data_IF_316796930272
#
_entry.id   IF_316796930272
#
_cell.length_a   1.000
_cell.length_b   1.000
_cell.length_c   1.000
_cell.angle_alpha   90.00
_cell.angle_beta   90.00
_cell.angle_gamma   90.00
#
_symmetry.space_group_name_H-M   'P 1'
#
loop_
_entity.id
_entity.type
_entity.pdbx_description
1 polymer ?
#
# COMPACT_ATOMS: atom_id res chain seq x y z
N UNK A 1 -27.71 13.08 -4.68
CA UNK A 1 -28.03 13.28 -3.33
C UNK A 1 -27.34 14.44 -2.41
N UNK A 2 -27.93 14.30 -1.54
CA UNK A 2 -26.85 14.90 -0.21
C UNK A 2 -26.06 14.62 0.33
N UNK A 3 -24.99 15.15 1.43
CA UNK A 3 -24.20 14.85 2.53
C UNK A 3 -25.05 13.62 3.26
N UNK A 4 -24.54 13.08 3.53
CA UNK A 4 -25.00 12.08 4.77
C UNK A 4 -24.36 12.51 6.36
N UNK A 5 -24.80 13.62 6.92
CA UNK A 5 -23.80 14.15 8.00
C UNK A 5 -24.65 13.62 9.34
N UNK A 6 -23.92 12.99 10.14
CA UNK A 6 -24.74 12.33 11.65
C UNK A 6 -23.65 12.69 12.73
N UNK A 7 -24.71 13.95 12.98
CA UNK A 7 -23.56 14.57 14.37
C UNK A 7 -24.08 13.52 15.82
N UNK A 8 -25.12 12.96 15.37
CA UNK A 8 -25.80 12.14 17.01
C UNK A 8 -25.98 10.31 16.55
N UNK A 9 -26.45 9.68 17.02
CA UNK A 9 -26.90 8.47 16.66
C UNK A 9 -27.96 7.85 15.85
N UNK A 10 -27.84 7.23 14.49
CA UNK A 10 -28.17 6.92 13.49
C UNK A 10 -28.45 5.14 14.41
N UNK A 11 -29.42 4.94 14.33
CA UNK A 11 -29.65 3.12 15.09
C UNK A 11 -30.73 2.45 13.56
N UNK A 12 -30.36 1.76 12.84
CA UNK A 12 -30.96 0.68 12.14
C UNK A 12 -31.73 -0.61 12.56
N UNK A 13 -31.99 -1.45 12.35
CA UNK A 13 -32.89 -2.29 12.28
C UNK A 13 -32.34 -3.62 12.68
N UNK A 14 -33.08 -4.90 13.17
CA UNK A 14 -32.53 -6.06 13.29
C UNK A 14 -31.98 -6.49 11.39
N UNK A 15 -32.71 -6.30 10.40
CA UNK A 15 -32.74 -6.58 9.01
C UNK A 15 -32.01 -5.63 8.30
N UNK A 16 -31.55 -5.97 6.89
CA UNK A 16 -30.35 -5.43 6.15
C UNK A 16 -30.60 -3.64 6.15
N UNK A 17 -30.17 -2.91 6.29
CA UNK A 17 -30.17 -1.62 6.52
C UNK A 17 -29.06 -1.06 5.56
N UNK A 18 -29.40 0.42 4.31
CA UNK A 18 -28.68 0.71 3.46
C UNK A 18 -28.55 2.41 3.54
N UNK A 19 -27.16 2.66 3.87
CA UNK A 19 -27.15 4.25 3.98
C UNK A 19 -26.45 4.55 3.08
N UNK A 20 -26.73 6.03 2.63
CA UNK A 20 -26.05 6.51 0.91
C UNK A 20 -26.15 7.95 1.06
N UNK A 21 -24.69 8.54 1.26
CA UNK A 21 -24.59 9.94 1.42
C UNK A 21 -23.73 10.23 -0.03
N UNK A 22 -23.76 11.32 -0.53
CA UNK A 22 -23.54 11.59 -2.03
C UNK A 22 -23.25 13.35 -1.59
N UNK A 23 -22.28 14.14 -2.35
CA UNK A 23 -21.53 14.92 -2.45
C UNK A 23 -20.96 15.15 -3.06
N UNK A 24 -21.55 15.94 -4.56
CA UNK A 24 -20.52 16.22 -5.79
C UNK A 24 -19.91 17.93 -5.52
N UNK A 25 -19.31 18.16 -6.12
CA UNK A 25 -18.46 19.63 -6.81
C UNK A 25 -18.72 20.61 -5.50
N UNK A 26 -18.14 20.29 -4.13
CA UNK A 26 -18.31 21.17 -3.20
C UNK A 26 -16.74 20.91 -2.80
N UNK A 27 -16.32 21.74 -1.77
CA UNK A 27 -14.86 21.68 -1.37
C UNK A 27 -15.06 22.15 0.41
N UNK A 28 -14.63 21.57 1.02
CA UNK A 28 -14.33 19.84 0.77
C UNK A 28 -15.51 19.14 0.46
N UNK A 29 -15.82 18.18 -0.43
CA UNK A 29 -17.01 16.82 -0.35
C UNK A 29 -16.98 15.77 0.35
N UNK A 30 -17.95 15.39 0.85
CA UNK A 30 -17.86 14.31 2.14
C UNK A 30 -19.26 14.06 1.45
N UNK A 31 -19.12 12.93 0.89
CA UNK A 31 -20.39 11.74 0.82
C UNK A 31 -21.35 11.02 2.16
N UNK A 32 -20.37 10.23 3.14
CA UNK A 32 -20.99 10.50 4.81
C UNK A 32 -19.96 10.81 5.56
N UNK A 33 -20.41 11.54 6.33
CA UNK A 33 -19.80 12.27 7.65
C UNK A 33 -19.99 12.30 8.96
N UNK A 34 -19.53 11.26 9.55
CA UNK A 34 -19.98 11.13 11.11
C UNK A 34 -18.80 12.02 11.87
N UNK A 35 -19.78 12.50 12.73
CA UNK A 35 -18.99 13.76 13.23
C UNK A 35 -18.05 12.76 14.41
N UNK A 36 -17.40 13.66 15.41
CA UNK A 36 -16.95 13.33 16.93
C UNK A 36 -18.17 13.35 17.78
N UNK A 37 -18.25 12.01 18.28
CA UNK A 37 -19.25 11.74 19.33
C UNK A 37 -20.82 11.35 18.69
N UNK A 38 -20.75 11.47 17.51
CA UNK A 38 -21.94 10.37 16.45
C UNK A 38 -21.77 8.94 16.39
N UNK A 39 -22.63 8.34 16.30
CA UNK A 39 -22.92 6.59 16.08
C UNK A 39 -23.58 6.35 15.07
N UNK A 40 -23.09 5.37 14.13
CA UNK A 40 -23.74 4.72 13.46
C UNK A 40 -23.82 2.95 13.87
N UNK A 41 -24.84 2.40 13.97
CA UNK A 41 -24.89 1.28 14.39
C UNK A 41 -26.29 0.86 13.43
N UNK A 42 -26.06 -0.15 12.60
CA UNK A 42 -26.92 -0.91 11.69
C UNK A 42 -27.56 -1.89 12.83
N UNK A 43 -26.94 -2.60 13.71
CA UNK A 43 -27.35 -3.63 14.24
C UNK A 43 -27.13 -5.18 13.73
N UNK A 44 -27.81 -5.87 13.13
CA UNK A 44 -27.79 -6.82 12.30
C UNK A 44 -28.48 -6.78 11.23
N UNK A 45 -27.77 -7.99 10.16
CA UNK A 45 -28.43 -7.75 8.94
C UNK A 45 -27.27 -7.93 7.59
N UNK A 46 -27.99 -7.99 6.58
CA UNK A 46 -26.46 -7.75 5.50
C UNK A 46 -26.83 -5.87 5.31
N UNK A 47 -25.71 -5.11 5.97
CA UNK A 47 -25.93 -4.15 5.66
C UNK A 47 -25.58 -3.49 4.43
N UNK A 48 -25.39 -2.07 4.27
CA UNK A 48 -24.74 -1.39 2.63
C UNK A 48 -24.54 0.00 3.13
N UNK A 49 -23.55 0.71 3.64
CA UNK A 49 -22.63 1.51 3.37
C UNK A 49 -22.02 2.34 2.43
N UNK A 50 -22.72 3.53 1.22
CA UNK A 50 -22.16 4.09 0.72
C UNK A 50 -21.82 5.54 0.42
N UNK A 51 -20.31 5.56 0.51
CA UNK A 51 -20.42 7.29 0.39
C UNK A 51 -19.62 7.56 -0.88
N UNK A 52 -19.97 8.72 -1.54
CA UNK A 52 -19.60 9.20 -3.06
C UNK A 52 -19.27 10.86 -2.63
N UNK A 53 -18.15 10.74 -3.01
CA UNK A 53 -17.63 12.41 -3.09
C UNK A 53 -16.98 13.28 -4.62
N UNK A 54 -17.24 13.93 -4.89
CA UNK A 54 -16.50 14.87 -6.16
C UNK A 54 -15.94 16.26 -5.54
N UNK A 55 -15.14 16.39 -5.41
CA UNK A 55 -14.43 18.20 -5.50
C UNK A 55 -14.73 18.49 -6.43
N UNK A 56 -14.89 20.20 -5.75
CA UNK A 56 -14.86 21.01 -7.14
C UNK A 56 -13.45 21.50 -7.54
N UNK A 57 -13.36 22.43 -8.49
CA UNK A 57 -12.03 23.33 -8.67
C UNK A 57 -10.85 23.19 -7.94
N UNK A 58 -9.43 22.37 -8.05
CA UNK A 58 -8.88 21.88 -6.82
C UNK A 58 -9.57 21.69 -5.59
N UNK A 59 -10.24 21.39 -5.04
CA UNK A 59 -10.84 20.90 -3.60
C UNK A 59 -11.39 19.51 -3.34
N UNK A 60 -11.04 18.99 -2.26
CA UNK A 60 -10.87 17.50 -1.98
C UNK A 60 -12.14 16.98 -1.59
N UNK A 61 -12.29 15.73 -1.75
CA UNK A 61 -13.28 14.83 -1.71
C UNK A 61 -13.11 13.37 -0.86
N UNK A 62 -14.11 13.62 -0.05
CA UNK A 62 -13.85 12.09 0.99
C UNK A 62 -15.34 10.95 0.82
N UNK A 63 -15.41 10.20 0.39
CA UNK A 63 -16.27 8.92 0.57
C UNK A 63 -17.09 8.87 1.47
N UNK A 64 -16.40 8.21 2.77
CA UNK A 64 -16.75 8.04 3.89
C UNK A 64 -15.55 9.20 5.14
N UNK A 65 -16.07 9.98 5.98
CA UNK A 65 -15.34 10.40 6.85
C UNK A 65 -16.06 9.77 8.07
N UNK A 66 -15.14 8.84 8.87
CA UNK A 66 -16.01 9.00 10.04
C UNK A 66 -14.78 8.64 11.09
N UNK A 67 -15.15 10.22 12.06
CA UNK A 67 -14.82 10.45 13.25
C UNK A 67 -14.92 10.06 14.84
N UNK A 68 -16.57 9.27 14.48
CA UNK A 68 -17.44 8.94 15.89
C UNK A 68 -17.02 7.40 16.01
N UNK A 69 -18.15 6.95 15.54
CA UNK A 69 -18.09 5.29 15.87
C UNK A 69 -19.24 4.72 14.10
N UNK A 70 -18.57 3.52 13.94
CA UNK A 70 -19.39 3.19 12.80
C UNK A 70 -19.65 1.65 12.95
N UNK A 71 -20.32 0.70 13.44
CA UNK A 71 -20.90 0.00 13.55
C UNK A 71 -22.23 -0.84 12.77
N UNK A 72 -21.33 -1.86 11.85
CA UNK A 72 -22.54 -2.72 11.01
C UNK A 72 -23.08 -3.41 11.51
N UNK A 73 -22.48 -4.39 12.86
CA UNK A 73 -23.05 -5.14 13.48
C UNK A 73 -23.04 -6.58 13.29
N UNK A 74 -23.89 -7.95 13.01
CA UNK A 74 -23.55 -9.19 12.90
C UNK A 74 -23.92 -9.38 11.71
N UNK A 75 -23.48 -9.64 10.68
CA UNK A 75 -23.90 -10.00 9.19
C UNK A 75 -22.98 -9.89 8.14
N UNK A 76 -23.09 -9.85 6.52
CA UNK A 76 -22.47 -10.18 5.83
C UNK A 76 -22.53 -8.43 5.44
N UNK A 77 -21.77 -7.60 5.73
CA UNK A 77 -21.77 -6.49 5.72
C UNK A 77 -20.65 -5.43 4.24
N UNK A 78 -21.55 -4.42 3.41
CA UNK A 78 -20.57 -3.69 2.24
C UNK A 78 -20.62 -2.35 2.97
N UNK A 79 -19.30 -1.50 3.17
CA UNK A 79 -18.90 -0.61 2.92
C UNK A 79 -18.07 0.00 2.02
N UNK A 80 -18.83 0.81 0.89
CA UNK A 80 -18.20 1.25 -0.30
C UNK A 80 -18.41 2.65 -0.11
N UNK A 81 -16.87 3.04 -0.25
CA UNK A 81 -16.54 4.85 -0.56
C UNK A 81 -15.73 4.97 -1.92
N UNK A 82 -16.05 5.96 -2.11
CA UNK A 82 -15.13 7.07 -3.53
C UNK A 82 -15.45 8.45 -3.12
N UNK A 83 -14.04 8.65 -2.81
CA UNK A 83 -13.39 10.17 -3.03
C UNK A 83 -12.42 10.94 -3.89
N UNK A 84 -13.06 11.50 -4.81
CA UNK A 84 -12.65 12.17 -5.47
C UNK A 84 -11.98 13.94 -6.07
N UNK A 85 -10.58 13.86 -6.22
CA UNK A 85 -10.12 15.43 -6.01
C UNK A 85 -10.69 16.18 -7.00
N UNK A 86 -11.11 17.14 -6.93
CA UNK A 86 -11.16 18.26 -7.83
C UNK A 86 -10.29 18.43 -8.92
N UNK A 87 -10.69 18.81 -10.35
CA UNK A 87 -9.08 18.97 -10.83
C UNK A 87 -9.23 20.80 -10.57
N UNK A 88 -7.55 21.18 -11.02
CA UNK A 88 -7.27 22.39 -10.47
C UNK A 88 -7.79 22.78 -12.04
N UNK A 89 -7.75 24.02 -11.65
CA UNK A 89 -8.24 25.33 -12.73
C UNK A 89 -7.49 26.59 -12.92
N UNK A 90 -6.98 27.10 -14.23
CA UNK A 90 -6.18 28.11 -14.76
C UNK A 90 -4.62 28.17 -14.02
N UNK A 91 -3.74 27.13 -14.25
CA UNK A 91 -2.66 26.52 -13.23
C UNK A 91 -2.59 26.15 -11.96
N UNK A 92 -3.88 25.84 -11.60
CA UNK A 92 -4.18 25.52 -10.34
C UNK A 92 -3.40 23.94 -9.95
N UNK A 93 -3.85 23.40 -8.32
CA UNK A 93 -3.34 22.12 -8.59
C UNK A 93 -4.65 21.66 -8.14
N UNK A 94 -4.76 19.86 -8.75
CA UNK A 94 -5.70 19.00 -8.12
C UNK A 94 -6.22 19.25 -7.09
N UNK A 95 -6.97 19.07 -6.40
CA UNK A 95 -7.66 18.55 -5.09
C UNK A 95 -7.07 16.51 -4.76
N UNK A 96 -7.31 16.96 -3.27
CA UNK A 96 -6.85 15.16 -3.01
C UNK A 96 -8.27 14.21 -2.64
N UNK A 97 -7.90 13.39 -3.38
CA UNK A 97 -9.24 12.48 -3.30
C UNK A 97 -8.98 10.92 -1.63
N UNK A 98 -10.08 11.04 -1.17
CA UNK A 98 -9.58 9.48 -0.14
C UNK A 98 -11.05 9.09 -0.50
N UNK A 99 -11.01 7.65 -0.54
CA UNK A 99 -12.20 6.95 -0.35
C UNK A 99 -12.56 7.22 1.08
N UNK A 100 -12.30 5.97 2.43
CA UNK A 100 -12.47 6.25 3.64
C UNK A 100 -11.35 7.06 4.44
N UNK A 101 -11.71 8.14 5.00
CA UNK A 101 -10.83 8.54 6.12
C UNK A 101 -11.09 8.21 7.45
N UNK A 102 -11.08 7.25 8.64
CA UNK A 102 -11.27 6.88 9.82
C UNK A 102 -10.04 7.16 10.83
N UNK A 103 -11.14 7.89 11.48
CA UNK A 103 -10.08 8.64 12.61
C UNK A 103 -10.97 8.00 14.10
N UNK A 104 -12.27 7.08 14.15
CA UNK A 104 -12.67 6.88 15.40
C UNK A 104 -12.95 5.34 15.18
N UNK A 105 -13.74 4.92 15.12
CA UNK A 105 -13.88 2.93 15.47
C UNK A 105 -14.64 3.07 13.96
N UNK A 106 -14.61 1.96 13.19
CA UNK A 106 -15.18 1.00 12.18
C UNK A 106 -14.96 0.20 12.33
N UNK A 107 -15.74 -0.66 12.89
CA UNK A 107 -16.49 -2.04 13.07
C UNK A 107 -17.31 -2.62 12.28
N UNK A 108 -17.31 -3.69 12.06
CA UNK A 108 -18.18 -4.54 11.12
C UNK A 108 -19.14 -5.38 10.95
N UNK A 109 -18.37 -6.78 13.03
CA UNK A 109 -19.09 -7.16 13.41
C UNK A 109 -18.32 -8.60 13.04
N UNK A 110 -19.27 -9.58 13.25
CA UNK A 110 -18.77 -11.18 12.59
C UNK A 110 -20.31 -11.04 11.25
N UNK A 111 -19.36 -11.90 10.47
CA UNK A 111 -19.72 -12.28 9.16
C UNK A 111 -18.45 -12.22 8.70
N UNK A 112 -19.16 -12.26 7.10
CA UNK A 112 -18.39 -12.43 5.61
C UNK A 112 -18.35 -10.68 5.67
N UNK A 113 -17.25 -10.04 5.58
CA UNK A 113 -17.68 -8.37 5.49
C UNK A 113 -16.93 -7.89 4.09
N UNK A 114 -16.84 -6.34 3.28
CA UNK A 114 -16.00 -5.88 2.62
C UNK A 114 -16.44 -4.93 2.70
N UNK A 115 -15.07 -4.16 3.00
CA UNK A 115 -14.98 -2.69 2.77
C UNK A 115 -14.02 -2.17 1.72
N UNK A 116 -14.20 -1.27 0.39
CA UNK A 116 -13.90 -1.37 -0.40
C UNK A 116 -13.96 0.47 -0.44
N UNK A 117 -12.75 0.93 -1.09
CA UNK A 117 -12.60 2.40 -1.15
C UNK A 117 -11.01 2.52 -2.23
N UNK A 118 -12.33 4.10 -2.55
CA UNK A 118 -11.20 4.79 -4.03
C UNK A 118 -11.04 6.01 -3.74
N UNK A 119 -10.08 6.22 -3.73
CA UNK A 119 -9.88 7.91 -3.69
C UNK A 119 -8.68 8.30 -4.56
N UNK A 120 -9.24 8.92 -5.33
CA UNK A 120 -8.46 9.38 -6.50
C UNK A 120 -8.15 10.86 -6.78
N UNK A 121 -7.03 11.54 -6.66
CA UNK A 121 -6.26 12.72 -6.87
C UNK A 121 -6.95 13.44 -7.95
N UNK A 122 -7.25 14.93 -8.01
CA UNK A 122 -7.60 15.31 -8.74
C UNK A 122 -6.35 16.07 -9.85
N UNK A 123 -6.73 16.03 -11.01
CA UNK A 123 -5.41 16.31 -12.51
C UNK A 123 -5.15 18.58 -11.82
N UNK A 124 -3.63 18.35 -11.79
CA UNK A 124 -3.15 19.57 -12.33
C UNK A 124 -3.86 20.21 -13.46
N UNK A 125 -4.12 21.58 -13.77
CA UNK A 125 -4.34 21.75 -14.79
C UNK A 125 -3.10 22.61 -15.64
N UNK A 126 -3.40 22.44 -17.26
CA UNK A 126 -2.50 23.35 -18.03
C UNK A 126 -2.61 24.68 -17.66
N UNK A 127 -1.32 25.39 -17.99
CA UNK A 127 -1.20 26.80 -17.59
C UNK A 127 -0.35 27.25 -19.36
N UNK A 128 -1.07 28.09 -19.96
CA UNK A 128 -0.64 28.87 -20.87
C UNK A 128 0.69 29.80 -20.55
N UNK A 129 1.10 30.21 -21.58
CA UNK A 129 2.20 31.86 -22.22
C UNK A 129 3.45 31.41 -20.86
N UNK A 130 3.89 30.15 -20.66
CA UNK A 130 5.23 29.76 -20.22
C UNK A 130 4.84 29.32 -18.45
N UNK A 131 3.58 29.71 -17.80
CA UNK A 131 3.88 29.77 -16.75
C UNK A 131 3.85 28.03 -16.15
N UNK A 132 3.96 27.68 -15.04
CA UNK A 132 4.48 26.63 -14.33
C UNK A 132 2.63 25.73 -14.24
N UNK A 133 2.57 24.51 -14.79
CA UNK A 133 1.19 23.56 -14.81
C UNK A 133 1.31 23.40 -13.31
N UNK A 134 0.44 22.78 -13.23
CA UNK A 134 -0.39 22.71 -11.28
C UNK A 134 0.07 20.92 -11.22
N UNK A 135 -0.12 21.09 -10.49
CA UNK A 135 0.25 19.66 -9.52
C UNK A 135 -1.20 18.99 -9.72
N UNK A 136 -0.84 17.85 -9.54
CA UNK A 136 -2.00 16.60 -9.36
C UNK A 136 -1.73 16.31 -7.73
N UNK A 137 -3.37 16.14 -7.37
CA UNK A 137 -3.65 15.78 -6.75
C UNK A 137 -3.34 14.15 -5.93
N UNK A 138 -3.18 14.21 -4.35
CA UNK A 138 -2.99 12.70 -4.02
C UNK A 138 -4.34 12.02 -3.75
N UNK A 139 -4.30 10.76 -4.20
CA UNK A 139 -5.16 9.69 -3.88
C UNK A 139 -5.17 8.72 -2.65
N UNK A 140 -6.34 8.52 -2.06
CA UNK A 140 -6.05 7.29 -0.87
C UNK A 140 -7.17 6.75 -0.91
N UNK A 141 -7.13 5.42 -0.98
CA UNK A 141 -8.36 4.65 -0.58
C UNK A 141 -8.66 4.65 0.47
N UNK A 142 -8.06 4.24 1.87
CA UNK A 142 -8.33 3.99 3.07
C UNK A 142 -7.04 4.81 3.41
N UNK A 143 -7.68 5.69 4.35
CA UNK A 143 -6.95 6.15 5.41
C UNK A 143 -7.07 6.13 7.13
N UNK A 144 -6.95 5.05 7.36
CA UNK A 144 -6.69 4.64 8.76
C UNK A 144 -6.06 5.34 10.03
N UNK A 145 -6.42 6.35 10.39
CA UNK A 145 -6.06 6.79 11.86
C UNK A 145 -6.78 6.39 13.20
N UNK A 146 -7.15 5.72 13.09
CA UNK A 146 -7.88 5.12 14.08
C UNK A 146 -8.08 3.29 14.51
N UNK A 147 -9.29 3.25 14.77
CA UNK A 147 -9.90 1.51 14.46
C UNK A 147 -10.52 0.67 13.17
N UNK A 148 -10.19 0.21 12.76
CA UNK A 148 -11.11 -0.52 12.17
C UNK A 148 -10.84 -2.18 11.88
N UNK A 149 -11.93 -2.85 12.56
CA UNK A 149 -12.57 -3.89 12.98
C UNK A 149 -13.19 -4.31 11.99
N UNK A 150 -13.03 -5.89 11.56
CA UNK A 150 -13.89 -6.68 10.62
C UNK A 150 -14.57 -7.90 11.32
N UNK A 151 -14.32 -8.05 12.74
CA UNK A 151 -14.67 -8.82 13.76
C UNK A 151 -13.92 -10.60 12.76
N UNK A 152 -14.95 -11.47 13.08
CA UNK A 152 -14.88 -12.97 12.80
C UNK A 152 -15.66 -12.95 11.62
N UNK A 153 -15.08 -13.88 10.26
CA UNK A 153 -15.28 -14.20 9.12
C UNK A 153 -14.28 -14.30 8.20
N UNK A 154 -14.82 -14.54 7.29
CA UNK A 154 -13.88 -14.25 5.84
C UNK A 154 -14.47 -12.98 5.04
N UNK A 155 -13.07 -11.88 5.55
CA UNK A 155 -13.47 -10.61 5.74
C UNK A 155 -12.38 -10.10 4.50
N UNK A 156 -13.18 -8.83 3.46
CA UNK A 156 -12.28 -8.38 2.80
C UNK A 156 -11.90 -7.03 2.51
N UNK A 157 -10.67 -6.50 2.62
CA UNK A 157 -10.39 -5.14 2.92
C UNK A 157 -10.01 -4.80 1.52
N UNK A 158 -9.92 -3.75 0.76
CA UNK A 158 -9.29 -2.86 -0.42
C UNK A 158 -9.49 -1.69 -0.38
N UNK A 159 -8.44 -1.10 -0.49
CA UNK A 159 -8.06 0.01 -0.97
C UNK A 159 -7.19 0.60 -2.72
N UNK A 160 -8.14 1.61 -2.88
CA UNK A 160 -7.04 1.49 -4.65
C UNK A 160 -6.89 3.58 -3.80
N UNK A 161 -5.54 3.93 -4.21
CA UNK A 161 -5.52 5.56 -4.04
C UNK A 161 -4.97 5.71 -5.37
N UNK A 162 -5.39 6.87 -5.97
CA UNK A 162 -4.90 7.30 -7.46
C UNK A 162 -4.24 8.61 -7.51
N UNK A 163 -2.92 8.96 -7.54
CA UNK A 163 -2.48 9.98 -7.81
C UNK A 163 -2.81 11.23 -9.05
N UNK A 164 -3.69 12.39 -8.85
CA UNK A 164 -3.75 13.19 -10.41
C UNK A 164 -2.59 13.20 -11.31
N UNK A 165 -2.75 13.38 -12.39
CA UNK A 165 -1.85 13.90 -12.89
C UNK A 165 -1.10 15.37 -13.03
N UNK A 166 -0.17 16.00 -12.95
CA UNK A 166 0.14 16.96 -13.44
C UNK A 166 -0.30 18.12 -14.82
N UNK A 167 -0.32 19.00 -14.56
CA UNK A 167 -0.56 19.74 -15.91
C UNK A 167 0.24 20.52 -16.61
N UNK A 168 0.54 20.48 -17.85
CA UNK A 168 1.19 20.77 -18.92
C UNK A 168 1.84 22.03 -18.38
N UNK A 169 3.03 22.70 -18.47
CA UNK A 169 3.70 23.99 -18.56
C UNK A 169 3.16 24.66 -19.91
N UNK A 170 3.31 26.48 -19.85
CA UNK A 170 3.07 27.16 -21.31
C UNK A 170 4.18 27.16 -21.69
N UNK A 171 3.87 26.72 -23.31
CA UNK A 171 4.56 27.48 -24.45
C UNK A 171 4.44 29.13 -24.75
N UNK A 172 5.47 29.44 -24.50
CA UNK A 172 5.79 31.08 -24.97
C UNK A 172 6.10 31.28 -26.32
N UNK A 173 4.61 30.74 -27.22
CA UNK A 173 4.62 31.22 -28.81
C UNK A 173 4.47 32.95 -28.40
N UNK A 174 6.03 32.96 -28.35
CA UNK A 174 7.06 34.20 -29.60
C UNK A 174 7.62 34.36 -30.57
N UNK A 175 7.19 34.32 -31.67
CA UNK A 175 8.22 34.58 -32.76
C UNK A 175 9.07 34.70 -32.93
N UNK A 176 10.19 33.73 -32.38
CA UNK A 176 11.82 34.36 -32.55
C UNK A 176 12.74 33.81 -31.06
N UNK A 177 13.32 32.38 -31.08
CA UNK A 177 14.72 32.23 -30.63
C UNK A 177 14.48 32.16 -29.01
N UNK A 178 14.92 30.52 -28.70
CA UNK A 178 14.46 30.01 -27.52
C UNK A 178 12.46 29.74 -26.65
N UNK A 179 11.97 28.49 -27.12
CA UNK A 179 10.71 28.56 -26.20
C UNK A 179 11.27 28.17 -24.84
N UNK A 180 10.61 29.11 -24.43
CA UNK A 180 10.82 29.46 -22.77
C UNK A 180 9.23 28.51 -22.39
N UNK A 181 9.62 27.57 -21.91
CA UNK A 181 8.94 26.15 -22.09
C UNK A 181 8.83 26.14 -20.65
N UNK A 182 7.62 26.66 -20.03
CA UNK A 182 7.31 26.37 -18.60
C UNK A 182 7.44 24.96 -17.85
N UNK A 183 7.63 24.80 -16.61
CA UNK A 183 7.46 23.79 -15.63
C UNK A 183 6.08 23.16 -15.69
N UNK A 184 6.27 21.62 -16.20
CA UNK A 184 5.20 20.86 -15.63
C UNK A 184 4.75 20.52 -14.21
N UNK A 185 3.73 20.39 -14.31
CA UNK A 185 3.32 20.03 -12.59
C UNK A 185 3.66 18.78 -12.21
N UNK A 186 4.36 18.32 -11.42
CA UNK A 186 4.47 16.77 -10.40
C UNK A 186 2.46 15.84 -10.90
N UNK A 187 3.14 14.54 -10.66
CA UNK A 187 1.71 13.93 -10.22
C UNK A 187 1.81 14.07 -8.78
N UNK A 188 0.27 13.58 -8.21
CA UNK A 188 0.24 12.94 -7.13
C UNK A 188 0.48 11.94 -6.63
N UNK A 189 0.62 11.85 -5.00
CA UNK A 189 1.22 10.41 -4.64
C UNK A 189 -0.27 9.57 -4.72
N UNK A 190 0.18 8.39 -5.22
CA UNK A 190 -1.36 7.14 -4.76
C UNK A 190 -1.17 6.27 -3.58
N UNK A 191 -1.88 5.98 -2.61
CA UNK A 191 -2.00 5.00 -1.69
C UNK A 191 -2.98 4.36 -1.56
N UNK A 192 -2.80 3.10 -1.78
CA UNK A 192 -3.85 2.47 -1.28
C UNK A 192 -4.49 2.19 -0.42
N UNK A 193 -3.94 1.56 1.05
CA UNK A 193 -4.10 1.59 2.00
C UNK A 193 -3.03 2.49 2.98
N UNK A 194 -3.54 3.26 3.83
CA UNK A 194 -2.45 4.01 4.70
C UNK A 194 -3.02 3.80 5.98
N UNK A 195 -2.25 2.98 6.94
CA UNK A 195 -2.78 2.76 8.49
C UNK A 195 -2.07 3.38 9.27
N UNK A 196 -2.43 4.42 10.02
CA UNK A 196 -1.63 4.79 11.18
C UNK A 196 -2.07 4.36 12.60
N UNK A 197 -3.25 3.68 12.60
CA UNK A 197 -4.16 3.08 13.73
C UNK A 197 -3.79 1.46 13.65
N UNK A 198 -4.93 0.83 14.13
CA UNK A 198 -5.02 -0.52 14.15
C UNK A 198 -5.98 -1.08 12.90
N UNK A 199 -5.67 -2.12 12.20
CA UNK A 199 -6.74 -2.73 11.05
C UNK A 199 -6.55 -4.04 11.86
N UNK A 200 -7.37 -4.48 12.05
CA UNK A 200 -7.85 -5.92 12.78
C UNK A 200 -8.88 -6.62 11.95
N UNK A 201 -8.64 -7.74 11.28
CA UNK A 201 -9.74 -8.82 10.40
C UNK A 201 -10.09 -9.60 11.10
N UNK A 202 -10.17 -10.15 12.71
CA UNK A 202 -10.16 -11.55 13.57
C UNK A 202 -9.71 -12.82 12.84
N UNK A 203 -10.55 -13.68 12.82
CA UNK A 203 -10.39 -15.00 12.70
C UNK A 203 -11.33 -15.02 11.69
N UNK A 204 -10.39 -16.02 10.44
CA UNK A 204 -11.20 -16.03 9.06
C UNK A 204 -10.11 -16.42 8.02
N UNK A 205 -10.55 -16.81 6.71
CA UNK A 205 -9.57 -16.27 5.90
C UNK A 205 -9.50 -15.03 5.10
N UNK A 206 -9.14 -14.08 5.54
CA UNK A 206 -9.19 -12.95 5.21
C UNK A 206 -8.21 -12.57 4.07
N UNK A 207 -8.56 -11.46 3.87
CA UNK A 207 -7.90 -10.56 2.38
C UNK A 207 -7.65 -9.26 3.11
N UNK A 208 -6.41 -8.47 2.56
CA UNK A 208 -6.35 -7.02 2.71
C UNK A 208 -5.34 -6.42 1.51
N UNK A 209 -5.70 -5.91 0.66
CA UNK A 209 -5.79 -5.73 -1.01
C UNK A 209 -5.42 -3.85 -0.92
N UNK A 210 -4.04 -3.44 -1.09
CA UNK A 210 -3.84 -1.95 -1.24
C UNK A 210 -3.16 -1.75 -2.61
N UNK A 211 -3.56 -1.09 -3.52
CA UNK A 211 -3.05 -0.69 -4.59
C UNK A 211 -2.87 1.10 -5.02
N UNK A 212 -1.51 1.39 -4.80
CA UNK A 212 -1.38 2.79 -4.78
C UNK A 212 -0.68 3.15 -5.99
N UNK A 213 -1.60 4.12 -6.91
CA UNK A 213 -0.95 4.29 -8.62
C UNK A 213 -0.29 6.27 -8.22
N UNK A 214 0.52 6.03 -8.30
CA UNK A 214 1.46 7.70 -8.73
C UNK A 214 0.81 8.31 -10.05
N UNK A 215 0.30 9.52 -10.08
CA UNK A 215 -0.38 10.47 -11.31
C UNK A 215 1.34 10.28 -11.93
N UNK A 216 1.17 10.53 -13.00
CA UNK A 216 2.47 11.00 -14.36
C UNK A 216 2.50 12.65 -14.12
N UNK A 217 3.03 12.90 -14.58
CA UNK A 217 3.49 14.28 -14.61
C UNK A 217 3.83 14.27 -16.87
N UNK A 218 3.57 15.44 -16.79
CA UNK A 218 3.71 15.82 -18.39
C UNK A 218 5.31 15.43 -19.41
N UNK A 219 4.69 14.71 -20.28
CA UNK A 219 6.14 14.65 -21.10
C UNK A 219 6.34 16.04 -22.20
N UNK A 220 7.26 16.86 -21.79
CA UNK A 220 7.99 18.00 -22.76
C UNK A 220 8.33 19.42 -22.01
N UNK A 221 8.71 20.00 -22.14
CA UNK A 221 9.88 21.31 -21.33
C UNK A 221 10.64 20.82 -20.69
N UNK A 222 10.55 22.18 -19.53
CA UNK A 222 10.98 21.52 -17.93
C UNK A 222 9.78 20.64 -17.07
N UNK A 223 9.92 19.03 -17.23
CA UNK A 223 9.20 18.37 -16.78
C UNK A 223 9.35 18.47 -15.42
N UNK A 224 8.07 18.43 -14.75
CA UNK A 224 7.64 17.65 -13.36
C UNK A 224 8.15 16.25 -13.19
N UNK A 225 7.64 15.64 -11.84
CA UNK A 225 8.33 14.24 -11.72
C UNK A 225 6.38 13.64 -11.89
N UNK A 226 6.56 12.21 -11.90
CA UNK A 226 5.74 11.66 -11.47
C UNK A 226 5.84 11.33 -10.07
N UNK A 227 4.57 11.01 -9.24
CA UNK A 227 4.03 10.91 -8.24
C UNK A 227 4.52 9.36 -7.32
N UNK A 228 4.74 8.94 -6.47
CA UNK A 228 5.20 7.98 -5.63
C UNK A 228 3.98 6.84 -5.63
N UNK A 229 3.92 5.42 -6.38
CA UNK A 229 2.67 4.32 -6.08
C UNK A 229 3.15 3.76 -4.44
N UNK A 230 2.32 3.93 -3.61
CA UNK A 230 2.35 3.10 -2.30
C UNK A 230 1.08 2.24 -2.15
N UNK A 231 1.16 0.21 -2.15
CA UNK A 231 0.14 -0.26 -2.17
C UNK A 231 -0.48 -0.10 -0.44
N UNK A 232 0.61 -0.42 0.40
CA UNK A 232 0.30 -0.72 1.60
C UNK A 232 1.13 0.51 2.83
N UNK A 233 0.51 1.26 3.21
CA UNK A 233 1.67 1.91 4.48
C UNK A 233 1.50 1.89 5.54
N UNK A 234 2.02 1.18 6.09
CA UNK A 234 2.02 0.83 7.88
C UNK A 234 2.83 2.04 8.69
N UNK A 235 2.43 2.85 9.25
CA UNK A 235 3.77 3.43 9.97
C UNK A 235 4.25 2.80 11.00
N UNK A 236 5.10 3.79 12.10
CA UNK A 236 5.64 3.31 13.29
C UNK A 236 4.22 3.51 14.44
N UNK A 237 4.16 2.28 14.64
CA UNK A 237 3.49 2.53 16.06
C UNK A 237 1.63 1.50 15.64
N UNK A 238 1.28 1.61 14.20
CA UNK A 238 0.14 1.25 13.72
C UNK A 238 0.26 -0.74 13.35
N UNK A 239 -0.24 -0.68 13.24
CA UNK A 239 -0.60 -2.62 13.51
C UNK A 239 -1.76 -3.14 12.66
N UNK A 240 -1.01 -4.21 11.40
CA UNK A 240 -2.00 -4.92 10.64
C UNK A 240 -2.21 -6.45 10.98
N UNK A 241 -3.43 -6.39 11.44
CA UNK A 241 -3.79 -8.23 12.29
C UNK A 241 -4.49 -8.67 11.56
N UNK A 242 -4.54 -10.36 11.34
CA UNK A 242 -5.11 -11.10 11.02
C UNK A 242 -5.75 -12.30 11.56
N UNK A 243 -5.26 -12.68 12.87
CA UNK A 243 -5.02 -13.58 13.98
C UNK A 243 -5.34 -14.97 13.11
N UNK A 244 -6.39 -15.80 13.06
CA UNK A 244 -6.32 -16.92 12.54
C UNK A 244 -7.07 -16.97 11.29
N UNK A 245 -6.24 -18.31 10.12
CA UNK A 245 -7.15 -18.82 9.31
C UNK A 245 -5.93 -18.59 8.02
N UNK A 246 -6.52 -18.81 6.83
CA UNK A 246 -5.30 -18.76 5.36
C UNK A 246 -5.47 -17.08 4.65
N UNK A 247 -4.93 -16.18 5.46
CA UNK A 247 -4.55 -14.49 5.29
C UNK A 247 -4.32 -14.37 3.99
N UNK A 248 -4.60 -13.01 3.11
CA UNK A 248 -3.46 -12.74 2.40
C UNK A 248 -3.49 -11.07 2.63
N UNK A 249 -2.41 -10.85 2.47
CA UNK A 249 -2.08 -9.50 2.70
C UNK A 249 -1.25 -8.99 1.19
N UNK A 250 -1.83 -8.15 0.35
CA UNK A 250 -1.19 -7.52 -0.75
C UNK A 250 -1.21 -6.33 -0.95
N UNK A 251 0.40 -5.70 -0.97
CA UNK A 251 0.23 -4.47 -1.46
C UNK A 251 1.02 -4.35 -2.90
N UNK A 252 0.73 -2.92 -3.92
CA UNK A 252 0.69 -3.05 -5.10
C UNK A 252 1.29 -1.70 -5.24
N UNK A 253 2.51 -1.17 -5.63
CA UNK A 253 2.76 0.17 -5.43
C UNK A 253 3.16 0.55 -7.20
N UNK A 254 2.77 1.61 -7.91
CA UNK A 254 2.54 1.73 -9.63
C UNK A 254 3.05 3.12 -9.27
N UNK A 255 4.52 2.99 -10.16
CA UNK A 255 4.59 4.73 -10.85
C UNK A 255 4.89 4.91 -11.93
N UNK A 256 4.62 6.42 -12.51
CA UNK A 256 5.48 6.77 -13.77
C UNK A 256 6.48 7.60 -13.63
N UNK A 257 7.69 7.54 -13.95
CA UNK A 257 8.27 8.90 -13.88
C UNK A 257 8.81 8.84 -12.56
N UNK A 258 8.68 8.39 -11.65
CA UNK A 258 8.63 9.03 -10.29
C UNK A 258 10.04 9.73 -10.08
N UNK A 259 9.99 10.49 -9.45
CA UNK A 259 11.37 10.70 -9.00
C UNK A 259 11.72 10.45 -7.26
N UNK A 260 10.84 9.47 -7.08
CA UNK A 260 10.82 9.30 -5.76
C UNK A 260 10.19 7.89 -5.87
N UNK A 261 10.84 7.07 -4.29
CA UNK A 261 10.70 5.13 -4.51
C UNK A 261 9.02 4.84 -4.29
N UNK A 262 8.83 3.92 -4.78
CA UNK A 262 7.85 3.09 -5.03
C UNK A 262 7.62 2.24 -4.01
N UNK A 263 6.60 1.73 -3.54
CA UNK A 263 6.60 0.56 -2.51
C UNK A 263 5.53 -0.36 -2.68
N UNK A 264 5.85 -1.37 -2.57
CA UNK A 264 4.63 -2.77 -2.54
C UNK A 264 3.87 -2.58 -1.14
N UNK A 265 4.87 -2.90 0.02
CA UNK A 265 4.33 -2.75 1.16
C UNK A 265 5.49 -1.41 2.20
N UNK A 266 5.15 -0.60 2.33
CA UNK A 266 6.12 0.06 3.43
C UNK A 266 5.23 -0.36 5.09
N UNK A 267 6.83 -0.83 5.63
CA UNK A 267 5.68 -1.15 6.71
C UNK A 267 7.24 -0.84 7.64
N UNK A 268 6.84 0.10 8.99
CA UNK A 268 7.48 0.76 9.75
C UNK A 268 6.47 -0.05 11.49
N UNK A 269 5.65 -0.29 11.29
CA UNK A 269 4.85 -0.74 12.14
C UNK A 269 4.81 -2.38 12.36
N UNK A 270 3.86 -2.73 12.61
CA UNK A 270 3.71 -4.52 12.93
C UNK A 270 2.64 -4.87 12.31
N UNK A 271 2.96 -5.91 10.82
CA UNK A 271 1.77 -6.58 10.74
C UNK A 271 2.11 -8.33 10.93
N UNK A 272 1.24 -8.93 11.59
CA UNK A 272 0.84 -10.26 11.80
C UNK A 272 -0.18 -10.75 11.33
N UNK A 273 0.35 -11.62 10.74
CA UNK A 273 -1.15 -12.80 10.41
C UNK A 273 -1.16 -14.21 11.18
N UNK A 274 -0.55 -14.38 12.21
CA UNK A 274 -1.28 -14.88 13.21
C UNK A 274 -1.18 -16.76 12.81
N UNK A 275 -2.01 -17.36 13.08
CA UNK A 275 -1.80 -18.51 12.56
C UNK A 275 -2.66 -19.14 11.53
N UNK A 276 -2.09 -20.13 10.25
CA UNK A 276 -2.38 -19.88 9.66
C UNK A 276 -1.89 -20.47 8.07
N UNK A 277 -1.88 -20.21 7.03
CA UNK A 277 -0.96 -20.82 5.62
C UNK A 277 -0.96 -19.34 4.84
N UNK A 278 -0.56 -18.51 5.65
CA UNK A 278 -0.64 -16.95 4.72
C UNK A 278 0.12 -16.23 4.16
N UNK A 279 -0.06 -15.71 3.48
CA UNK A 279 0.19 -15.14 1.89
C UNK A 279 0.94 -13.63 2.37
N UNK A 280 1.97 -12.80 2.34
CA UNK A 280 2.26 -11.54 2.45
C UNK A 280 2.81 -10.88 1.16
N UNK A 281 2.44 -10.33 0.05
CA UNK A 281 3.17 -9.85 -0.85
C UNK A 281 2.67 -8.60 -1.26
N UNK A 282 4.45 -8.31 -1.59
CA UNK A 282 4.71 -6.19 -2.04
C UNK A 282 5.60 -6.70 -3.43
N UNK A 283 4.84 -5.78 -3.98
CA UNK A 283 5.21 -5.68 -5.61
C UNK A 283 5.00 -4.38 -5.49
N UNK A 284 6.22 -3.68 -6.09
CA UNK A 284 6.48 -2.19 -6.59
C UNK A 284 6.98 -2.39 -7.72
N UNK A 285 5.98 -1.44 -8.77
CA UNK A 285 6.35 -0.99 -10.69
C UNK A 285 6.37 0.07 -10.53
N UNK A 286 8.13 0.36 -10.92
CA UNK A 286 8.20 1.97 -11.61
C UNK A 286 8.39 1.53 -13.23
N UNK A 287 8.12 2.88 -14.41
CA UNK A 287 8.37 3.13 -15.43
C UNK A 287 8.49 4.37 -15.64
N UNK A 288 9.68 4.58 -16.74
CA UNK A 288 10.49 5.46 -17.19
C UNK A 288 10.67 6.16 -16.36
N UNK A 289 12.15 5.62 -15.22
CA UNK A 289 12.41 6.35 -14.40
C UNK A 289 13.51 7.49 -15.17
N UNK A 290 13.22 8.85 -14.31
CA UNK A 290 14.23 9.60 -14.77
C UNK A 290 15.45 9.28 -14.54
N UNK A 291 16.40 9.57 -15.09
CA UNK A 291 18.38 9.26 -14.19
C UNK A 291 18.46 7.75 -13.67
N UNK A 292 17.53 7.00 -13.80
CA UNK A 292 17.60 5.47 -12.67
C UNK A 292 17.26 6.12 -11.01
N UNK A 293 17.21 7.06 -10.58
CA UNK A 293 17.16 7.80 -9.45
C UNK A 293 15.26 6.95 -8.85
N UNK A 294 14.46 6.43 -9.55
CA UNK A 294 13.15 5.83 -9.03
C UNK A 294 13.42 4.62 -8.18
N UNK A 295 13.72 4.16 -6.83
CA UNK A 295 14.03 3.10 -6.57
C UNK A 295 12.44 2.43 -6.51
N UNK A 296 12.62 0.97 -6.74
CA UNK A 296 11.43 -0.04 -6.27
C UNK A 296 11.97 -0.81 -5.27
N UNK A 297 10.73 -1.10 -4.32
CA UNK A 297 10.62 -2.18 -3.36
C UNK A 297 9.38 -3.10 -3.18
N UNK A 298 9.58 -4.31 -2.92
CA UNK A 298 8.57 -4.63 -3.04
C UNK A 298 7.79 -5.15 -1.57
N UNK A 299 8.60 -4.61 -0.57
CA UNK A 299 8.51 -4.64 0.75
C UNK A 299 9.97 -3.86 1.36
N UNK A 300 9.72 -2.86 2.38
CA UNK A 300 10.65 -1.59 2.60
C UNK A 300 10.08 -1.08 4.22
N UNK A 301 10.90 -0.87 5.29
CA UNK A 301 11.15 -0.33 6.05
C UNK A 301 11.61 -0.68 7.41
N UNK A 302 11.16 -0.20 8.78
CA UNK A 302 11.76 -0.63 9.70
C UNK A 302 11.46 -1.47 10.82
N UNK A 303 9.60 -1.84 10.53
CA UNK A 303 9.11 -2.47 11.30
C UNK A 303 9.43 -4.14 11.51
N UNK A 304 8.21 -4.63 11.79
CA UNK A 304 7.87 -5.95 11.85
C UNK A 304 7.01 -6.97 11.07
N UNK A 305 7.44 -8.00 10.14
CA UNK A 305 6.16 -8.94 9.97
C UNK A 305 6.28 -10.20 10.52
N UNK A 306 5.38 -10.68 10.92
CA UNK A 306 4.92 -12.01 11.18
C UNK A 306 4.03 -12.66 10.80
N UNK A 307 4.49 -14.07 10.76
CA UNK A 307 3.44 -15.17 10.03
C UNK A 307 3.18 -16.09 11.24
N UNK A 308 3.73 -16.86 12.10
CA UNK A 308 3.31 -17.33 13.28
C UNK A 308 3.52 -19.20 12.61
N UNK A 309 2.29 -19.69 13.12
CA UNK A 309 2.26 -21.05 12.91
C UNK A 309 1.51 -21.40 11.63
N UNK A 310 2.18 -21.94 10.43
CA UNK A 310 1.48 -22.36 9.46
C UNK A 310 2.50 -22.44 8.09
N UNK A 311 2.25 -22.77 6.78
CA UNK A 311 2.87 -22.86 6.15
C UNK A 311 2.79 -21.41 5.00
N UNK A 312 3.86 -19.97 5.08
CA UNK A 312 3.48 -19.32 4.53
C UNK A 312 4.27 -18.80 3.97
N UNK A 313 4.51 -17.89 3.20
CA UNK A 313 4.69 -17.65 2.43
C UNK A 313 4.63 -15.66 2.06
N UNK A 314 6.27 -15.11 1.60
CA UNK A 314 6.43 -13.69 1.78
C UNK A 314 6.94 -13.72 0.96
N UNK A 315 6.54 -12.74 -0.46
CA UNK A 315 7.06 -12.76 -1.71
C UNK A 315 7.38 -10.85 -1.80
N UNK A 316 8.23 -10.22 -1.92
CA UNK A 316 8.73 -8.92 -2.61
C UNK A 316 9.25 -8.92 -4.02
N UNK A 317 8.53 -8.57 -4.37
CA UNK A 317 9.05 -7.98 -6.10
C UNK A 317 9.35 -6.61 -6.56
N UNK A 318 10.03 -6.10 -7.09
CA UNK A 318 11.13 -4.63 -7.59
C UNK A 318 11.05 -5.32 -8.85
N UNK A 319 10.16 -4.21 -9.81
CA UNK A 319 9.99 -4.18 -11.57
C UNK A 319 10.62 -2.43 -11.94
N UNK A 320 11.25 -2.55 -12.52
CA UNK A 320 11.60 -1.28 -12.77
C UNK A 320 12.01 -1.27 -14.36
N UNK A 321 11.01 -0.54 -15.38
CA UNK A 321 11.02 -0.74 -17.14
C UNK A 321 10.99 -2.08 -17.38
N UNK A 322 9.87 -2.52 -16.95
CA UNK A 322 9.83 -4.06 -16.76
C UNK A 322 10.67 -5.16 -16.68
N UNK A 323 11.49 -4.81 -15.85
CA UNK A 323 12.98 -5.52 -15.42
C UNK A 323 13.31 -6.17 -13.88
N UNK A 324 12.73 -7.01 -13.54
CA UNK A 324 12.70 -7.40 -12.27
C UNK A 324 14.07 -6.89 -11.46
N UNK A 325 13.95 -6.49 -10.55
CA UNK A 325 15.23 -6.01 -9.61
C UNK A 325 15.48 -7.10 -8.90
N UNK A 326 16.94 -6.99 -8.93
CA UNK A 326 17.76 -7.99 -7.76
C UNK A 326 17.53 -7.39 -6.10
N UNK A 327 17.59 -6.73 -6.11
CA UNK A 327 17.33 -5.60 -4.29
C UNK A 327 15.86 -5.55 -4.51
N UNK A 328 14.91 -6.15 -3.72
CA UNK A 328 13.69 -5.74 -4.10
C UNK A 328 12.97 -5.54 -2.41
N UNK A 329 14.02 -5.51 -1.57
CA UNK A 329 13.60 -5.43 -0.19
C UNK A 329 14.65 -4.19 0.46
N UNK A 330 14.16 -3.49 1.43
CA UNK A 330 14.79 -2.59 2.25
C UNK A 330 14.16 -1.97 3.48
N UNK A 331 15.21 -0.79 3.86
CA UNK A 331 14.94 -0.35 5.22
C UNK A 331 15.39 -0.60 6.64
N UNK A 332 15.80 -2.02 6.36
CA UNK A 332 15.90 -3.01 7.91
C UNK A 332 15.57 -3.68 8.25
N UNK A 333 14.27 -3.91 7.81
CA UNK A 333 12.71 -4.91 7.85
C UNK A 333 13.15 -5.94 8.82
N UNK A 334 12.37 -6.50 9.82
CA UNK A 334 12.68 -7.49 10.36
C UNK A 334 11.16 -8.24 9.78
N UNK A 335 11.77 -9.97 9.61
CA UNK A 335 10.45 -10.45 8.98
C UNK A 335 10.56 -11.84 9.99
N UNK A 336 9.87 -12.64 10.82
CA UNK A 336 9.70 -13.57 11.18
C UNK A 336 8.54 -14.88 10.31
N UNK A 337 9.08 -15.68 10.20
CA UNK A 337 8.17 -17.07 9.71
C UNK A 337 7.18 -17.61 10.40
N UNK A 338 8.15 -17.91 11.53
CA UNK A 338 7.58 -18.77 12.80
C UNK A 338 7.52 -20.23 12.47
N UNK A 339 7.00 -21.38 12.37
CA UNK A 339 6.30 -22.58 12.48
C UNK A 339 6.09 -23.13 11.15
N UNK A 340 6.29 -24.15 10.47
CA UNK A 340 6.33 -24.77 9.33
C UNK A 340 7.17 -24.37 7.83
N UNK A 341 6.48 -25.04 6.83
CA UNK A 341 7.44 -25.04 5.86
C UNK A 341 7.01 -24.21 4.97
N UNK A 342 7.65 -23.18 5.40
CA UNK A 342 7.55 -21.55 5.22
C UNK A 342 7.94 -21.33 3.71
N UNK A 343 7.77 -20.01 2.94
CA UNK A 343 8.50 -19.85 1.59
C UNK A 343 9.25 -18.13 1.94
N UNK A 344 10.04 -17.85 1.56
CA UNK A 344 10.16 -16.66 1.26
C UNK A 344 11.23 -16.09 0.37
N UNK A 345 10.78 -15.00 -0.75
CA UNK A 345 11.27 -14.42 -1.85
C UNK A 345 11.58 -13.32 -2.36
N UNK A 346 12.27 -12.73 -2.00
CA UNK A 346 13.24 -11.24 -1.95
C UNK A 346 15.12 -11.40 -1.52
N UNK A 347 15.48 -10.17 -1.86
CA UNK A 347 16.95 -9.83 -1.37
C UNK A 347 17.09 -8.20 -0.83
N UNK A 348 17.57 -8.20 -0.20
CA UNK A 348 18.22 -7.16 0.21
C UNK A 348 18.12 -6.19 1.85
N UNK A 349 18.68 -5.06 2.26
CA UNK A 349 18.62 -5.15 3.52
C UNK A 349 17.75 -5.35 4.91
N UNK A 350 17.83 -6.51 5.07
CA UNK A 350 16.41 -7.09 6.12
C UNK A 350 17.01 -8.47 7.05
N UNK A 351 16.32 -8.47 8.21
CA UNK A 351 16.57 -9.87 8.70
C UNK A 351 15.38 -11.22 8.59
N UNK A 352 15.71 -11.45 8.46
CA UNK A 352 14.84 -12.52 7.40
C UNK A 352 15.06 -14.46 8.75
N UNK A 353 13.68 -14.43 9.49
CA UNK A 353 13.76 -15.62 10.40
C UNK A 353 13.12 -16.74 9.93
N UNK A 354 13.64 -17.72 9.40
CA UNK A 354 12.91 -18.95 8.79
C UNK A 354 11.63 -19.80 9.56
N UNK A 355 12.69 -19.93 11.06
CA UNK A 355 12.06 -20.68 11.91
C UNK A 355 12.08 -21.87 12.28
N UNK A 356 10.87 -23.04 12.70
CA UNK A 356 10.70 -24.12 12.83
C UNK A 356 10.25 -24.83 11.70
N UNK A 357 11.05 -25.80 11.10
CA UNK A 357 10.10 -26.28 9.58
C UNK A 357 10.89 -26.44 8.66
N UNK A 358 10.39 -26.97 7.35
CA UNK A 358 11.59 -27.14 6.01
C UNK A 358 11.58 -25.55 5.33
N UNK A 359 12.39 -24.60 5.56
CA UNK A 359 11.93 -23.33 4.86
C UNK A 359 12.98 -23.26 3.47
N UNK A 360 12.39 -22.55 2.85
CA UNK A 360 12.92 -22.27 1.37
C UNK A 360 12.89 -20.38 1.67
N UNK A 361 14.12 -20.37 0.44
CA UNK A 361 14.83 -19.15 0.92
C UNK A 361 14.59 -18.75 -1.27
N UNK A 362 13.96 -18.06 -1.69
CA UNK A 362 13.84 -17.74 -2.99
C UNK A 362 14.70 -16.67 -3.25
N UNK A 363 16.31 -16.90 -4.22
CA UNK A 363 17.07 -16.16 -4.74
C UNK A 363 17.03 -16.13 -6.11
N UNK A 364 16.29 -16.35 -6.63
CA UNK A 364 15.98 -16.57 -8.53
C UNK A 364 16.34 -15.53 -8.89
N UNK A 365 16.51 -14.20 -8.27
CA UNK A 365 17.00 -13.19 -9.27
C UNK A 365 18.71 -12.98 -9.00
N UNK A 366 19.15 -14.01 -8.51
CA UNK A 366 20.54 -14.18 -8.77
C UNK A 366 21.14 -15.82 -9.09
N UNK A 367 22.33 -15.84 -9.86
CA UNK A 367 23.43 -16.79 -10.09
C UNK A 367 24.07 -16.82 -9.02
N UNK A 368 24.21 -18.38 -8.39
CA UNK A 368 24.94 -18.66 -6.90
C UNK A 368 26.07 -17.51 -6.64
N UNK A 369 26.94 -17.33 -7.58
CA UNK A 369 28.58 -17.18 -8.06
C UNK A 369 27.86 -15.38 -7.81
N UNK A 370 27.37 -14.66 -7.55
CA UNK A 370 26.98 -13.28 -7.14
C UNK A 370 26.81 -12.90 -6.15
N UNK A 371 26.63 -13.93 -5.09
CA UNK A 371 26.30 -13.37 -3.77
C UNK A 371 27.59 -14.30 -3.21
N UNK A 372 28.30 -13.35 -2.32
CA UNK A 372 28.99 -13.84 -1.21
C UNK A 372 28.25 -14.54 0.24
N UNK A 373 28.54 -15.40 0.45
CA UNK A 373 28.09 -16.11 1.64
C UNK A 373 29.05 -16.23 2.79
N UNK A 374 28.71 -15.16 4.23
CA UNK A 374 29.46 -15.31 4.85
C UNK A 374 28.21 -16.06 6.41
N UNK A 375 28.87 -16.89 7.31
CA UNK A 375 28.27 -17.28 8.52
C UNK A 375 29.17 -18.12 9.33
N UNK A 376 28.34 -18.44 10.45
CA UNK A 376 28.54 -19.36 11.81
C UNK A 376 27.76 -20.46 11.12
N UNK A 377 28.34 -21.74 11.09
CA UNK A 377 27.74 -22.62 10.90
C UNK A 377 27.89 -23.50 12.02
N UNK A 378 27.03 -24.39 12.59
CA UNK A 378 27.23 -24.78 13.64
C UNK A 378 25.83 -26.22 13.72
N UNK A 379 26.71 -27.44 13.47
CA UNK A 379 26.00 -28.79 13.56
C UNK A 379 25.13 -28.56 11.89
N UNK A 380 23.78 -29.18 11.94
CA UNK A 380 22.90 -29.07 10.71
C UNK A 380 21.97 -27.89 10.59
N UNK A 381 22.30 -26.97 11.70
CA UNK A 381 21.28 -25.79 11.72
C UNK A 381 22.11 -24.17 11.34
N UNK A 382 21.79 -23.67 10.76
CA UNK A 382 21.87 -21.88 10.26
C UNK A 382 21.95 -21.41 11.51
N UNK A 383 22.96 -21.33 12.41
CA UNK A 383 22.36 -20.02 13.43
C UNK A 383 22.11 -18.67 12.65
N UNK A 384 23.11 -18.16 11.80
CA UNK A 384 22.94 -16.67 11.02
C UNK A 384 23.67 -17.47 9.65
N UNK A 385 22.72 -16.46 8.59
CA UNK A 385 23.92 -16.15 7.47
C UNK A 385 23.69 -15.16 7.08
N UNK A 386 24.44 -14.88 6.19
CA UNK A 386 24.86 -13.30 5.67
C UNK A 386 25.04 -13.31 4.18
N UNK A 387 23.85 -13.13 3.25
CA UNK A 387 24.07 -13.29 2.43
C UNK A 387 24.52 -11.42 1.30
N UNK A 388 25.78 -11.19 0.89
CA UNK A 388 26.30 -10.30 0.49
C UNK A 388 26.13 -10.02 -1.05
N UNK A 389 25.41 -9.03 -1.78
CA UNK A 389 25.59 -8.54 -2.94
C UNK A 389 26.27 -7.13 -3.30
N UNK A 390 27.18 -7.12 -4.16
CA UNK A 390 27.63 -5.49 -4.44
C UNK A 390 27.81 -5.18 -5.98
N UNK A 391 26.49 -4.35 -5.06
CA UNK A 391 26.26 -3.43 -6.33
C UNK A 391 26.57 -1.88 -6.36
N UNK A 392 27.50 -1.87 -7.57
CA UNK A 392 28.48 -0.88 -7.94
C UNK A 392 29.39 -0.13 -6.76
N UNK A 393 29.87 -1.10 -6.08
CA UNK A 393 30.83 -0.74 -5.22
C UNK A 393 30.28 -0.25 -3.75
N UNK A 394 28.50 -0.78 -3.61
CA UNK A 394 28.29 -0.76 -2.46
C UNK A 394 27.68 -1.97 -2.16
N UNK A 395 28.26 -2.59 -0.73
CA UNK A 395 27.90 -3.81 -0.46
C UNK A 395 26.64 -3.74 0.27
N UNK A 396 25.56 -4.48 -0.47
CA UNK A 396 23.99 -5.08 0.41
C UNK A 396 24.16 -6.49 0.90
N UNK A 397 23.99 -6.21 2.49
CA UNK A 397 23.34 -7.49 2.89
C UNK A 397 22.64 -7.73 3.47
N UNK A 398 22.11 -9.02 3.79
CA UNK A 398 20.90 -9.51 3.67
C UNK A 398 20.86 -10.98 4.81
N UNK A 399 20.39 -10.29 5.89
CA UNK A 399 20.84 -11.97 6.90
C UNK A 399 19.66 -12.58 6.93
N UNK A 400 19.93 -14.00 7.19
CA UNK A 400 18.65 -15.13 7.38
C UNK A 400 19.15 -15.93 8.63
N UNK A 401 18.34 -16.32 9.06
CA UNK A 401 18.01 -18.21 9.99
C UNK A 401 16.94 -18.95 9.62
N UNK A 402 16.86 -19.85 9.79
CA UNK A 402 16.20 -20.91 9.74
C UNK A 402 15.67 -21.66 8.58
N UNK A 403 16.97 -21.57 7.32
CA UNK A 403 16.66 -21.93 6.07
C UNK A 403 17.24 -23.39 5.62
N UNK A 404 16.93 -24.36 5.03
CA UNK A 404 17.08 -25.36 4.70
C UNK A 404 17.43 -25.52 3.26
N UNK A 405 16.72 -24.83 2.32
CA UNK A 405 16.22 -24.48 1.27
C UNK A 405 17.08 -23.68 0.50
N UNK A 406 17.73 -23.19 -0.48
CA UNK A 406 18.26 -21.99 -1.03
C UNK A 406 17.74 -22.44 -2.66
N UNK A 407 17.38 -21.30 -3.57
CA UNK A 407 16.85 -21.87 -4.92
C UNK A 407 17.78 -20.27 -5.59
N UNK A 408 18.31 -20.82 -6.51
CA UNK A 408 18.83 -19.26 -7.10
C UNK A 408 18.66 -20.09 -8.86
N UNK A 409 18.87 -18.80 -9.48
CA UNK A 409 18.78 -19.13 -10.78
C UNK A 409 19.47 -19.44 -11.94
N UNK A 410 20.77 -20.68 -11.54
CA UNK A 410 21.22 -21.26 -11.86
C UNK A 410 21.07 -22.55 -11.38
N UNK A 411 20.83 -22.71 -9.84
CA UNK A 411 21.24 -23.83 -8.75
C UNK A 411 20.15 -23.85 -7.64
N UNK A 412 20.25 -24.78 -6.99
CA UNK A 412 19.71 -25.31 -5.66
C UNK A 412 20.30 -26.02 -4.76
N UNK A 413 20.71 -25.63 -4.11
CA UNK A 413 21.16 -26.12 -2.70
C UNK A 413 20.36 -26.39 -1.27
N UNK A 414 20.79 -27.17 -0.50
CA UNK A 414 20.55 -27.51 0.39
C UNK A 414 21.21 -27.03 1.45
N UNK A 415 20.84 -26.27 2.92
CA UNK A 415 22.13 -25.81 3.29
C UNK A 415 23.33 -26.47 4.06
N UNK A 416 23.09 -27.53 3.80
CA UNK A 416 25.08 -28.70 4.24
C UNK A 416 25.63 -28.04 3.05
N UNK A 417 25.10 -28.24 2.13
CA UNK A 417 26.06 -28.08 0.49
C UNK A 417 26.17 -26.52 -0.01
N UNK A 418 25.76 -25.65 0.94
CA UNK A 418 25.69 -24.18 0.71
C UNK A 418 27.20 -24.06 1.57
N UNK A 419 26.68 -24.51 2.74
CA UNK A 419 27.80 -24.36 3.48
C UNK A 419 29.49 -24.98 3.33
N UNK A 420 29.45 -25.88 2.74
CA UNK A 420 30.69 -26.48 2.42
C UNK A 420 31.30 -25.89 1.25
N UNK A 421 30.67 -25.03 0.43
CA UNK A 421 30.87 -24.42 -0.51
C UNK A 421 31.07 -22.75 -0.78
N UNK A 422 31.23 -22.42 0.57
CA UNK A 422 31.27 -20.85 1.27
C UNK A 422 32.99 -20.57 1.63
#
# INVERSE_FOLDING_TARGET
MARLRIPSNFIGTLGSDTLVGEELNASPAIGIDILIGGYVLTLSGKDTLTGISTGNDGGSGTGIANRGKLNTGNGSDAIAAIGDGGNGSKGGNGGSGTGIANSGQLNTGNGSDAIGAIGDGGKGSDIGNGGKGGNGGNGTGIANNGELNTGEGNDAIAGSGDGGNGGYGGDTNSDKYIPLLGKGGNGGTGIGIANNGELDTGGGNDAIAGTGNGGTAPKGGFEGYGGAGIGIQNVKGATITTWTGKDTITGNGNSSRANSTTYGIFNDGVIDTGKGSDKVIGQAIATDAYNNDGLVYGIYGQGIIKTDDGNDQIIATGILDGVQQQVSIGGGINIDLGTGDDYFKGFGVASVDGGYGFDTLDLTAFNRSQLLVSGVISGNTLNCATFTFNSNGNPISFSITGFEKFIFADSSFSYSTLANRA
#
